data_IF_415708357866
#
_entry.id   IF_415708357866
#
_cell.length_a   1.000
_cell.length_b   1.000
_cell.length_c   1.000
_cell.angle_alpha   90.00
_cell.angle_beta   90.00
_cell.angle_gamma   90.00
#
_symmetry.space_group_name_H-M   'P 1'
#
loop_
_entity.id
_entity.type
_entity.pdbx_description
1 polymer ?
#
# COMPACT_ATOMS: atom_id res chain seq x y z
N UNK A 1 -15.03 -32.89 -18.91
CA UNK A 1 -14.78 -31.54 -19.77
C UNK A 1 -12.83 -31.50 -20.29
N UNK A 2 -12.83 -31.42 -21.45
CA UNK A 2 -11.48 -31.67 -22.20
C UNK A 2 -10.44 -30.45 -21.50
N UNK A 3 -9.71 -30.68 -21.15
CA UNK A 3 -8.44 -28.91 -21.11
C UNK A 3 -7.98 -29.04 -22.78
N UNK A 4 -7.93 -27.64 -23.04
CA UNK A 4 -7.07 -27.49 -24.27
C UNK A 4 -6.05 -27.25 -23.81
N UNK A 5 -5.16 -28.35 -24.20
CA UNK A 5 -3.35 -27.88 -24.03
C UNK A 5 -3.07 -27.27 -25.21
N UNK A 6 -2.42 -25.63 -24.78
CA UNK A 6 -1.72 -24.47 -25.46
C UNK A 6 -0.26 -25.45 -25.54
N UNK A 7 0.04 -25.74 -26.63
CA UNK A 7 1.60 -25.84 -26.98
C UNK A 7 2.56 -25.21 -27.45
N UNK A 8 3.15 -24.86 -26.30
CA UNK A 8 4.92 -24.33 -26.15
C UNK A 8 5.33 -23.46 -24.87
N UNK A 9 5.13 -24.25 -23.45
CA UNK A 9 5.56 -24.53 -22.56
C UNK A 9 4.85 -25.55 -22.21
N UNK A 10 5.61 -26.93 -21.67
CA UNK A 10 4.65 -28.05 -20.98
C UNK A 10 4.67 -27.66 -19.53
N UNK A 11 3.65 -26.85 -19.30
CA UNK A 11 3.04 -26.52 -17.83
C UNK A 11 1.65 -27.19 -17.43
N UNK A 12 0.99 -27.61 -16.78
CA UNK A 12 -0.23 -27.98 -16.09
C UNK A 12 -1.08 -26.62 -16.27
N UNK A 13 -2.07 -26.16 -17.00
CA UNK A 13 -2.76 -25.10 -17.10
C UNK A 13 -4.11 -25.68 -16.20
N UNK A 14 -4.02 -24.83 -15.11
CA UNK A 14 -5.36 -24.87 -14.42
C UNK A 14 -6.51 -23.53 -14.67
N UNK A 15 -7.56 -24.27 -14.61
CA UNK A 15 -8.53 -23.29 -15.14
C UNK A 15 -9.67 -23.16 -13.48
N UNK A 16 -9.97 -22.08 -13.12
CA UNK A 16 -10.53 -21.88 -12.25
C UNK A 16 -12.20 -22.59 -12.21
N UNK A 17 -12.85 -22.73 -11.22
CA UNK A 17 -14.70 -23.71 -11.38
C UNK A 17 -15.24 -22.75 -11.71
N UNK A 18 -16.29 -22.80 -12.18
CA UNK A 18 -17.41 -21.93 -12.44
C UNK A 18 -18.01 -21.20 -11.47
N UNK A 19 -18.39 -21.61 -10.30
CA UNK A 19 -18.33 -21.26 -8.87
C UNK A 19 -17.27 -20.01 -8.95
N UNK A 20 -16.33 -20.08 -8.88
CA UNK A 20 -15.25 -18.92 -8.49
C UNK A 20 -15.40 -18.10 -9.25
N UNK A 21 -15.19 -18.14 -10.73
CA UNK A 21 -15.20 -17.42 -12.01
C UNK A 21 -16.45 -16.67 -11.63
N UNK A 22 -18.22 -17.16 -11.39
CA UNK A 22 -19.01 -16.58 -10.66
C UNK A 22 -19.09 -15.36 -9.58
N UNK A 23 -18.27 -15.69 -8.88
CA UNK A 23 -17.60 -14.82 -7.83
C UNK A 23 -16.52 -14.03 -7.86
N UNK A 24 -15.87 -13.52 -9.21
CA UNK A 24 -14.64 -12.86 -9.82
C UNK A 24 -15.03 -11.53 -9.62
N UNK A 25 -14.41 -10.40 -9.28
CA UNK A 25 -14.62 -9.63 -9.27
C UNK A 25 -15.03 -8.75 -11.04
N UNK A 26 -14.33 -9.19 -11.36
CA UNK A 26 -13.80 -8.97 -13.44
C UNK A 26 -14.40 -10.50 -13.88
N UNK A 27 -15.96 -10.37 -14.25
CA UNK A 27 -16.08 -11.73 -15.08
C UNK A 27 -15.60 -11.98 -16.57
N UNK A 28 -15.59 -10.96 -17.31
CA UNK A 28 -15.18 -10.74 -18.42
C UNK A 28 -14.09 -10.35 -18.94
N UNK A 29 -12.56 -10.65 -18.30
CA UNK A 29 -11.41 -10.08 -18.20
C UNK A 29 -11.01 -9.62 -19.70
N UNK A 30 -11.72 -10.32 -20.78
CA UNK A 30 -10.71 -10.11 -22.11
C UNK A 30 -11.51 -8.62 -22.36
N UNK A 31 -13.00 -8.61 -22.37
CA UNK A 31 -13.51 -7.10 -22.41
C UNK A 31 -12.59 -5.92 -21.87
N UNK A 32 -12.27 -6.10 -20.66
CA UNK A 32 -11.58 -5.00 -19.76
C UNK A 32 -10.17 -4.72 -20.35
N UNK A 33 -9.73 -5.88 -20.32
CA UNK A 33 -8.73 -6.02 -21.51
C UNK A 33 -8.45 -5.15 -22.81
N UNK A 34 -9.23 -5.54 -23.23
CA UNK A 34 -9.64 -4.78 -24.59
C UNK A 34 -9.83 -3.65 -24.63
N UNK A 35 -10.38 -3.14 -23.84
CA UNK A 35 -11.12 -1.26 -23.42
C UNK A 35 -9.87 -1.16 -23.37
N UNK A 36 -8.80 -1.47 -22.33
CA UNK A 36 -7.70 -1.07 -22.12
C UNK A 36 -6.57 -0.93 -23.19
N UNK A 37 -6.64 -1.68 -24.28
CA UNK A 37 -5.57 -1.69 -25.33
C UNK A 37 -6.44 -0.46 -26.18
N UNK A 38 -7.61 -0.38 -26.36
CA UNK A 38 -8.21 0.56 -27.31
C UNK A 38 -8.21 1.61 -26.90
N UNK A 39 -8.02 1.94 -25.72
CA UNK A 39 -8.22 3.65 -25.33
C UNK A 39 -7.83 3.29 -23.81
N UNK A 40 -6.42 3.76 -23.37
CA UNK A 40 -5.65 3.38 -22.26
C UNK A 40 -5.93 4.85 -21.47
N UNK A 41 -5.91 5.72 -22.11
CA UNK A 41 -6.34 6.83 -21.12
C UNK A 41 -7.80 7.08 -20.99
N UNK A 42 -8.80 6.68 -21.86
CA UNK A 42 -10.14 6.78 -20.57
C UNK A 42 -9.95 5.52 -20.17
N UNK A 43 -9.84 4.63 -20.04
CA UNK A 43 -9.95 3.22 -19.20
C UNK A 43 -9.42 4.00 -17.91
N UNK A 44 -7.93 4.47 -17.65
CA UNK A 44 -7.42 4.60 -16.49
C UNK A 44 -8.63 6.19 -15.71
N UNK A 45 -8.66 7.08 -16.71
CA UNK A 45 -9.52 7.77 -16.18
C UNK A 45 -10.75 7.67 -15.31
N UNK A 46 -11.92 6.40 -16.07
CA UNK A 46 -12.89 6.02 -15.14
C UNK A 46 -12.36 5.06 -14.14
N UNK A 47 -11.14 4.31 -14.51
CA UNK A 47 -10.76 4.43 -12.65
C UNK A 47 -10.85 4.73 -11.92
N UNK A 48 -9.71 6.11 -12.24
CA UNK A 48 -9.47 6.83 -11.46
C UNK A 48 -10.60 7.69 -10.75
N UNK A 49 -11.69 7.91 -10.85
CA UNK A 49 -13.22 8.99 -10.97
C UNK A 49 -13.69 7.64 -9.52
N UNK A 50 -13.12 6.58 -9.07
CA UNK A 50 -13.65 6.03 -7.93
C UNK A 50 -12.52 6.53 -6.79
N UNK A 51 -11.56 7.41 -7.01
CA UNK A 51 -10.53 7.91 -6.28
C UNK A 51 -11.23 9.64 -5.70
N UNK A 52 -10.84 9.99 -4.49
CA UNK A 52 -11.37 11.52 -4.10
C UNK A 52 -9.88 11.76 -4.65
N UNK A 53 -10.26 12.97 -5.19
CA UNK A 53 -8.99 14.06 -5.37
C UNK A 53 -9.23 15.35 -4.81
N UNK A 54 -8.07 15.56 -4.54
CA UNK A 54 -8.02 17.21 -4.03
C UNK A 54 -7.68 18.39 -5.22
N UNK A 55 -7.55 17.98 -6.18
CA UNK A 55 -7.66 18.50 -7.43
C UNK A 55 -7.38 17.11 -8.55
N UNK A 56 -8.56 17.50 -9.64
CA UNK A 56 -8.33 16.34 -10.84
C UNK A 56 -6.91 17.06 -11.46
N UNK A 57 -7.06 15.78 -12.58
CA UNK A 57 -6.00 16.05 -13.29
C UNK A 57 -5.90 17.26 -14.73
N UNK A 58 -5.38 17.66 -15.47
CA UNK A 58 -5.17 18.40 -17.03
C UNK A 58 -5.16 17.27 -17.78
N UNK A 59 -4.33 16.17 -17.30
CA UNK A 59 -3.82 15.01 -18.36
C UNK A 59 -3.95 13.72 -17.95
N UNK A 60 -4.26 12.78 -18.53
CA UNK A 60 -4.24 11.18 -17.59
C UNK A 60 -3.03 11.05 -18.24
N UNK A 61 -2.62 10.52 -19.36
CA UNK A 61 -1.14 10.42 -19.59
C UNK A 61 -0.38 11.42 -20.72
N UNK A 62 1.19 11.58 -19.89
CA UNK A 62 1.75 12.69 -20.59
C UNK A 62 2.74 11.78 -21.00
N UNK A 63 3.06 12.20 -22.32
CA UNK A 63 4.37 11.17 -23.23
C UNK A 63 5.37 11.20 -23.73
N UNK A 64 5.12 13.27 -23.18
CA UNK A 64 6.07 13.78 -23.86
C UNK A 64 7.77 14.29 -23.91
N UNK A 65 8.25 13.14 -22.66
CA UNK A 65 8.89 12.64 -21.98
C UNK A 65 9.48 11.37 -22.32
N UNK A 66 9.08 10.72 -23.49
CA UNK A 66 9.35 8.94 -23.40
C UNK A 66 11.40 9.11 -23.34
N UNK A 67 11.56 7.61 -22.75
CA UNK A 67 10.24 6.53 -21.91
C UNK A 67 10.13 6.86 -20.59
N UNK A 68 10.00 8.29 -20.16
CA UNK A 68 9.28 8.77 -19.01
C UNK A 68 7.87 9.36 -18.79
N UNK A 69 7.14 8.41 -18.37
CA UNK A 69 5.92 8.62 -18.61
C UNK A 69 5.26 9.59 -17.58
N UNK A 70 4.25 10.31 -17.25
CA UNK A 70 3.21 10.70 -16.71
C UNK A 70 1.93 10.74 -16.10
N UNK A 71 1.26 9.85 -15.26
CA UNK A 71 0.28 9.88 -15.32
C UNK A 71 -0.48 11.07 -14.25
N UNK A 72 -1.83 11.45 -14.69
CA UNK A 72 -2.77 11.96 -14.44
C UNK A 72 -1.87 13.46 -13.87
N UNK A 73 -1.34 14.17 -14.83
CA UNK A 73 -0.83 15.27 -14.48
C UNK A 73 -1.62 16.50 -14.06
N UNK A 74 -0.91 17.34 -13.06
CA UNK A 74 -1.27 18.29 -12.21
C UNK A 74 -2.66 17.86 -11.13
N UNK A 75 -2.91 16.66 -11.10
CA UNK A 75 -3.79 16.36 -10.09
C UNK A 75 -3.16 16.52 -8.66
N UNK A 76 -3.47 16.35 -7.40
CA UNK A 76 -3.79 16.62 -6.26
C UNK A 76 -4.35 14.97 -5.33
N UNK A 77 -4.10 14.15 -4.54
CA UNK A 77 -4.16 12.78 -4.29
C UNK A 77 -3.61 12.77 -2.89
N UNK A 78 -4.23 12.13 -2.00
CA UNK A 78 -3.32 11.93 -0.76
C UNK A 78 -3.84 10.42 -0.75
N UNK A 79 -3.10 9.35 -0.97
CA UNK A 79 -3.58 7.96 -0.23
C UNK A 79 -4.48 7.37 1.10
N UNK A 80 -3.74 8.57 1.80
CA UNK A 80 -4.23 7.74 3.16
C UNK A 80 -5.99 8.73 3.17
N UNK A 81 -6.53 9.38 2.51
CA UNK A 81 -7.65 10.17 2.29
C UNK A 81 -8.06 9.25 1.71
N UNK A 82 -7.69 8.92 0.81
CA UNK A 82 -8.68 7.67 -0.14
C UNK A 82 -9.11 6.10 0.93
N UNK A 83 -7.73 5.96 1.61
CA UNK A 83 -8.02 4.51 2.34
C UNK A 83 -8.57 4.42 3.96
N UNK A 84 -8.01 5.68 4.30
CA UNK A 84 -8.95 6.00 5.77
C UNK A 84 -9.77 7.41 5.68
N UNK A 85 -9.59 8.53 5.65
CA UNK A 85 -10.27 9.18 5.88
C UNK A 85 -11.46 9.77 5.50
N UNK A 86 -11.78 9.83 4.24
CA UNK A 86 -12.83 9.17 3.12
C UNK A 86 -14.03 8.51 3.95
N UNK A 87 -13.80 7.42 4.78
CA UNK A 87 -14.63 6.09 5.27
C UNK A 87 -14.84 6.81 6.69
N UNK A 88 -14.26 7.84 7.32
CA UNK A 88 -14.67 8.84 8.82
C UNK A 88 -16.19 8.35 8.53
N UNK A 89 -16.23 10.06 7.72
CA UNK A 89 -17.63 10.34 7.60
C UNK A 89 -19.04 9.30 7.54
N UNK A 90 -18.59 8.21 6.91
CA UNK A 90 -19.50 6.94 6.40
C UNK A 90 -20.03 5.74 7.61
N UNK A 91 -20.47 5.21 7.75
CA UNK A 91 -20.91 4.18 8.71
C UNK A 91 -19.57 3.02 8.45
N UNK A 92 -18.74 2.87 7.36
CA UNK A 92 -17.30 2.20 7.86
C UNK A 92 -16.43 2.74 8.60
N UNK A 93 -16.99 4.17 9.37
CA UNK A 93 -15.86 4.50 10.64
C UNK A 93 -15.45 3.16 11.83
N UNK A 94 -17.04 2.65 11.57
CA UNK A 94 -17.09 1.97 12.63
C UNK A 94 -16.10 0.10 12.50
N UNK A 95 -16.59 -0.18 11.07
CA UNK A 95 -15.77 -1.41 10.31
C UNK A 95 -14.31 -1.53 10.49
N UNK A 96 -13.88 -2.82 10.90
CA UNK A 96 -12.28 -3.29 10.98
C UNK A 96 -11.89 -3.10 9.97
N UNK A 97 -10.63 -2.28 10.12
CA UNK A 97 -9.70 -1.96 8.77
C UNK A 97 -8.32 -2.45 9.04
N UNK A 98 -7.83 -3.40 10.68
CA UNK A 98 -6.67 -3.86 10.59
C UNK A 98 -7.06 -4.80 11.57
N UNK A 99 -6.23 -5.73 11.25
CA UNK A 99 -6.69 -6.84 12.75
C UNK A 99 -5.06 -7.60 12.42
N UNK A 100 -4.28 -7.23 13.88
CA UNK A 100 -3.29 -8.11 13.99
C UNK A 100 -3.65 -8.73 15.02
N UNK A 101 -2.49 -9.90 14.64
CA UNK A 101 -2.45 -11.37 15.32
C UNK A 101 -1.15 -11.47 15.90
N UNK A 102 -0.71 -12.04 17.16
CA UNK A 102 0.76 -12.87 17.47
C UNK A 102 1.15 -14.04 16.94
N UNK A 103 2.88 -14.08 16.88
CA UNK A 103 3.15 -15.12 16.37
C UNK A 103 2.54 -16.26 16.98
N UNK A 104 2.05 -16.65 18.25
CA UNK A 104 1.84 -17.68 19.18
C UNK A 104 -0.03 -17.58 19.44
N UNK A 105 -0.55 -16.50 18.51
CA UNK A 105 -2.12 -16.92 18.48
C UNK A 105 -2.68 -16.58 19.56
N UNK A 106 -1.58 -15.96 20.73
CA UNK A 106 -2.75 -15.59 21.75
C UNK A 106 -2.99 -14.12 22.19
N UNK A 107 -2.40 -13.30 21.12
CA UNK A 107 -2.55 -11.98 21.33
C UNK A 107 -3.60 -11.40 19.99
N UNK A 108 -4.24 -10.84 20.39
CA UNK A 108 -5.18 -10.01 18.98
C UNK A 108 -5.47 -8.87 19.59
N UNK A 109 -5.27 -8.00 18.57
CA UNK A 109 -5.32 -6.93 17.96
C UNK A 109 -5.80 -6.27 16.88
N UNK A 110 -7.23 -5.15 16.99
CA UNK A 110 -8.49 -4.83 15.89
C UNK A 110 -8.49 -3.58 16.51
N UNK A 111 -8.28 -2.48 14.90
CA UNK A 111 -8.46 -1.46 14.79
C UNK A 111 -9.65 -1.19 13.88
N UNK A 112 -11.01 -0.60 14.17
CA UNK A 112 -11.52 0.47 13.30
C UNK A 112 -10.92 1.14 12.29
N UNK A 113 -11.55 1.63 11.52
CA UNK A 113 -11.23 3.00 10.75
C UNK A 113 -10.73 4.35 11.29
N UNK A 114 -11.85 3.77 12.31
CA UNK A 114 -11.72 5.50 13.27
C UNK A 114 -9.96 5.21 14.28
N UNK A 115 -10.28 4.30 14.95
CA UNK A 115 -9.45 3.94 15.73
C UNK A 115 -7.70 3.92 14.96
N UNK A 116 -7.91 3.63 13.64
CA UNK A 116 -6.90 3.33 13.19
C UNK A 116 -6.49 4.81 12.34
N UNK A 117 -7.37 5.49 12.24
CA UNK A 117 -7.02 7.15 11.83
C UNK A 117 -5.98 7.51 13.09
N UNK A 118 -6.69 7.72 13.92
CA UNK A 118 -6.36 8.81 15.10
C UNK A 118 -4.81 7.96 15.78
N UNK A 119 -4.36 6.36 15.70
CA UNK A 119 -3.35 5.87 15.51
C UNK A 119 -2.09 6.61 14.67
N UNK A 120 -2.88 6.57 13.48
CA UNK A 120 -2.02 7.35 12.00
C UNK A 120 -2.12 8.60 12.43
N UNK A 121 -2.73 9.31 13.15
CA UNK A 121 -2.43 11.00 13.20
C UNK A 121 -1.74 10.98 14.20
N UNK A 122 -1.64 10.18 15.23
CA UNK A 122 -0.58 10.37 16.52
C UNK A 122 0.84 10.17 16.08
N UNK A 123 0.98 9.02 15.25
CA UNK A 123 2.39 8.76 14.66
C UNK A 123 2.66 10.33 13.27
N UNK A 124 1.81 10.69 12.72
CA UNK A 124 2.09 11.76 11.77
C UNK A 124 2.35 12.93 12.63
N UNK A 125 1.78 13.09 13.59
CA UNK A 125 1.89 14.41 14.67
C UNK A 125 3.49 14.46 15.30
N UNK A 126 4.07 12.91 15.61
CA UNK A 126 5.54 12.64 16.21
C UNK A 126 6.18 12.92 15.07
N UNK A 127 5.96 12.26 14.01
CA UNK A 127 6.97 13.01 13.17
C UNK A 127 6.92 13.89 12.36
N UNK A 128 6.52 14.62 12.60
CA UNK A 128 6.55 16.27 11.94
C UNK A 128 6.75 17.24 13.34
N UNK A 129 6.72 16.49 14.60
CA UNK A 129 7.32 17.71 15.47
C UNK A 129 8.79 16.84 15.55
N UNK A 130 9.17 15.41 15.14
CA UNK A 130 10.50 15.28 14.81
C UNK A 130 11.39 16.07 13.39
N UNK A 131 10.83 16.38 13.08
CA UNK A 131 10.96 17.87 11.94
C UNK A 131 11.39 17.23 10.40
N UNK A 132 10.67 16.06 10.54
CA UNK A 132 10.19 15.26 9.20
C UNK A 132 8.99 16.49 8.01
N UNK A 133 9.54 16.52 7.23
CA UNK A 133 8.75 17.31 6.15
C UNK A 133 8.11 16.43 4.79
N UNK A 134 7.59 17.12 4.10
CA UNK A 134 7.24 16.68 2.46
C UNK A 134 8.14 16.30 1.62
N UNK A 135 8.32 14.92 1.10
CA UNK A 135 9.89 14.45 0.25
C UNK A 135 10.67 13.62 1.26
N UNK A 136 11.00 14.03 2.42
CA UNK A 136 11.83 13.49 3.55
C UNK A 136 11.72 12.41 3.54
N UNK A 137 12.69 11.05 3.57
CA UNK A 137 12.79 9.76 3.79
C UNK A 137 12.74 9.22 5.08
N UNK A 138 12.02 8.30 5.45
CA UNK A 138 12.14 7.67 6.42
C UNK A 138 12.11 6.35 6.84
N UNK A 139 13.01 5.87 7.56
CA UNK A 139 13.57 4.20 7.48
C UNK A 139 12.50 3.63 8.40
N UNK A 140 12.06 2.54 7.82
CA UNK A 140 11.32 2.18 8.81
C UNK A 140 11.55 0.07 9.08
N UNK A 141 11.85 0.30 9.85
CA UNK A 141 12.82 -1.38 10.75
C UNK A 141 11.85 -2.06 12.30
N UNK A 142 10.84 -2.48 11.46
CA UNK A 142 10.00 -2.72 12.72
C UNK A 142 9.42 -4.39 12.40
N UNK A 143 9.31 -5.08 13.86
CA UNK A 143 8.66 -6.60 13.87
C UNK A 143 7.28 -6.10 12.86
N UNK A 144 6.44 -7.36 13.20
CA UNK A 144 5.27 -7.86 12.68
C UNK A 144 4.15 -7.22 13.55
N UNK A 145 4.16 -5.68 13.66
CA UNK A 145 3.51 -5.02 14.76
C UNK A 145 2.30 -4.63 14.18
N UNK A 146 1.46 -3.96 14.99
CA UNK A 146 0.34 -2.85 14.06
C UNK A 146 1.22 -1.53 13.70
N UNK A 147 2.08 -1.10 14.42
CA UNK A 147 3.14 0.07 14.68
C UNK A 147 3.55 0.65 13.24
N UNK A 148 4.24 -0.50 12.44
CA UNK A 148 4.10 -0.37 10.73
C UNK A 148 3.33 0.03 10.17
N UNK A 149 2.09 -0.18 10.35
CA UNK A 149 1.27 -0.07 9.32
C UNK A 149 0.63 1.85 9.44
N UNK A 150 0.95 1.72 11.16
CA UNK A 150 0.69 3.42 11.51
C UNK A 150 1.81 4.13 11.01
N UNK A 151 3.01 3.85 10.81
CA UNK A 151 4.14 4.72 10.58
C UNK A 151 4.44 4.45 9.28
N UNK A 152 3.85 3.60 8.22
CA UNK A 152 3.70 3.70 6.97
C UNK A 152 2.76 4.77 5.95
N UNK A 153 1.34 4.86 6.90
CA UNK A 153 0.42 5.67 6.71
C UNK A 153 0.55 6.80 6.72
N UNK A 154 1.55 6.94 8.38
CA UNK A 154 1.63 8.73 8.68
C UNK A 154 2.60 9.50 7.84
N UNK A 155 3.71 8.80 7.03
CA UNK A 155 4.69 9.16 6.19
C UNK A 155 3.77 9.34 4.76
N UNK A 156 2.93 8.61 4.62
CA UNK A 156 2.28 9.01 3.28
C UNK A 156 1.28 10.07 3.47
N UNK A 157 0.74 10.16 4.98
CA UNK A 157 -0.28 11.18 5.18
C UNK A 157 0.03 12.98 4.93
N UNK A 158 1.54 12.62 5.76
CA UNK A 158 2.18 14.34 5.42
C UNK A 158 3.06 13.92 4.56
N UNK A 159 2.87 13.22 3.36
CA UNK A 159 3.96 13.07 2.02
C UNK A 159 5.40 12.80 2.25
N UNK A 160 5.65 12.47 3.42
CA UNK A 160 7.10 11.71 3.62
C UNK A 160 7.16 10.43 2.61
N UNK A 161 8.07 9.95 2.38
CA UNK A 161 9.06 8.52 1.74
C UNK A 161 9.15 7.93 2.57
N UNK A 162 8.64 6.93 3.05
CA UNK A 162 8.96 5.70 3.80
C UNK A 162 9.53 4.67 2.69
N UNK A 163 10.76 3.73 3.66
CA UNK A 163 11.44 2.70 3.31
C UNK A 163 11.33 2.00 4.41
N UNK A 164 10.42 0.62 4.09
CA UNK A 164 10.11 -0.43 4.99
C UNK A 164 11.45 -1.64 4.74
N UNK A 165 12.24 -1.86 5.64
CA UNK A 165 12.76 -2.81 5.75
C UNK A 165 12.77 -3.89 6.47
N UNK A 166 13.02 -5.15 5.92
CA UNK A 166 13.00 -6.37 6.51
C UNK A 166 13.47 -6.85 8.46
N UNK A 167 12.96 -6.74 9.53
CA UNK A 167 13.89 -6.83 10.74
C UNK A 167 14.63 -8.14 10.90
N UNK A 168 14.67 -9.10 9.89
CA UNK A 168 15.21 -9.95 9.63
C UNK A 168 16.46 -9.40 8.93
N UNK A 169 17.11 -8.75 8.92
CA UNK A 169 18.29 -8.37 7.95
C UNK A 169 19.35 -7.65 8.27
N UNK A 170 20.85 -7.79 8.36
CA UNK A 170 21.95 -7.63 8.77
C UNK A 170 22.10 -5.91 9.24
N UNK A 171 22.80 -5.86 10.44
CA UNK A 171 23.61 -4.36 10.53
C UNK A 171 23.81 -3.42 9.18
N UNK A 172 24.85 -4.07 8.44
CA UNK A 172 25.21 -3.65 7.15
C UNK A 172 23.95 -3.47 5.77
N UNK A 173 23.30 -4.60 6.26
CA UNK A 173 22.15 -4.14 4.74
C UNK A 173 21.46 -3.15 4.79
N UNK A 174 20.89 -2.59 6.51
CA UNK A 174 20.45 -1.49 7.26
C UNK A 174 20.90 -0.36 6.55
N UNK A 175 22.16 -0.35 7.40
CA UNK A 175 23.02 0.93 7.22
C UNK A 175 23.09 1.24 5.40
N UNK A 176 23.51 0.43 4.53
CA UNK A 176 23.80 0.55 3.19
C UNK A 176 22.45 1.10 2.47
N UNK A 177 21.01 0.71 3.45
CA UNK A 177 19.70 1.00 2.97
C UNK A 177 19.34 2.69 3.30
N UNK A 178 20.09 2.78 4.69
CA UNK A 178 20.12 4.05 5.44
C UNK A 178 20.60 5.18 4.39
N UNK A 179 21.76 4.74 4.46
CA UNK A 179 22.46 5.47 3.49
C UNK A 179 22.40 6.00 1.86
N UNK A 180 21.64 4.73 1.23
CA UNK A 180 21.34 4.88 0.03
C UNK A 180 20.34 6.22 -0.07
N UNK A 181 19.39 5.71 1.13
CA UNK A 181 18.01 6.40 0.48
C UNK A 181 17.77 7.96 1.45
N UNK A 182 19.14 8.20 1.94
CA UNK A 182 19.40 9.37 2.83
C UNK A 182 18.40 9.56 4.13
N UNK A 183 18.00 8.15 4.75
CA UNK A 183 17.45 8.55 5.65
C UNK A 183 17.02 9.85 7.10
N UNK A 184 16.16 10.21 7.09
CA UNK A 184 16.14 11.53 8.01
C UNK A 184 16.10 11.09 9.49
N UNK A 185 15.41 9.55 9.47
CA UNK A 185 14.57 9.22 10.96
C UNK A 185 14.41 7.60 10.36
N UNK A 186 14.68 6.73 11.79
CA UNK A 186 14.64 5.86 11.67
C UNK A 186 13.43 5.07 12.83
N UNK A 187 12.73 5.02 12.77
CA UNK A 187 11.80 3.90 13.61
C UNK A 187 11.66 2.38 13.84
N UNK A 188 12.48 2.15 14.75
CA UNK A 188 12.47 0.89 15.11
C UNK A 188 11.86 0.33 16.40
N UNK A 189 11.68 -0.81 17.13
CA UNK A 189 11.87 -0.97 18.36
C UNK A 189 13.11 -1.82 18.93
N UNK A 190 12.68 -1.59 20.45
CA UNK A 190 13.86 -2.24 20.89
C UNK A 190 14.22 -3.95 21.07
N UNK A 191 12.99 -4.77 20.76
CA UNK A 191 13.06 -5.72 20.23
C UNK A 191 12.32 -6.50 18.80
N UNK A 192 12.59 -7.99 18.93
CA UNK A 192 11.54 -8.65 18.10
C UNK A 192 11.02 -10.20 18.33
N UNK A 193 9.99 -10.19 18.79
CA UNK A 193 9.28 -11.71 19.17
C UNK A 193 9.38 -12.49 17.85
N UNK A 194 10.20 -13.55 17.78
CA UNK A 194 10.45 -14.58 16.62
C UNK A 194 10.75 -15.85 16.84
N UNK A 195 9.76 -17.03 16.46
CA UNK A 195 10.23 -17.84 16.44
C UNK A 195 10.35 -18.57 18.31
N UNK A 196 9.42 -17.34 18.98
CA UNK A 196 8.66 -17.90 20.09
C UNK A 196 10.36 -17.31 21.50
N UNK A 197 10.91 -16.23 20.85
CA UNK A 197 12.03 -15.96 21.06
C UNK A 197 11.78 -14.43 21.04
N UNK A 198 12.65 -13.85 21.87
CA UNK A 198 13.00 -11.93 21.82
C UNK A 198 14.32 -12.10 21.22
N UNK A 199 14.19 -11.43 20.14
CA UNK A 199 15.40 -10.55 19.85
C UNK A 199 15.48 -9.11 20.15
N UNK A 200 16.90 -8.57 20.41
CA UNK A 200 17.13 -7.39 21.00
C UNK A 200 17.90 -7.03 19.56
#
# INVERSE_FOLDING_TARGET
MTGRKLNSMEGEVYYPSSEVIAQANIQNWEITAESARTDLQGFWAERAEELDWFQKWDKVLDESNKPFYKWFTGAKVNIVHNCIDRHLKTWRKNKLALIWESEDGKEQRTFSYFALNREVNRFANIIKAMGINKGDRVTIYLPRIPEIVFAMLACAKIGAIHSVIFAGFSTDALQGRIDDSESKLLITADGSWIYGKIFE
#
